data_IF_519514823369
#
_entry.id   IF_519514823369
#
_cell.length_a   1.000
_cell.length_b   1.000
_cell.length_c   1.000
_cell.angle_alpha   90.00
_cell.angle_beta   90.00
_cell.angle_gamma   90.00
#
_symmetry.space_group_name_H-M   'P 1'
#
loop_
_entity.id
_entity.type
_entity.pdbx_description
1 polymer ?
#
# COMPACT_ATOMS: atom_id res chain seq x y z
N UNK A 1 5.37 -3.48 4.37
CA UNK A 1 4.72 -3.73 5.69
C UNK A 1 3.16 -3.51 6.33
N UNK A 2 2.26 -2.72 5.68
CA UNK A 2 1.16 -2.35 6.11
C UNK A 2 0.59 -4.44 6.05
N UNK A 3 0.49 -4.60 5.07
CA UNK A 3 -0.46 -6.06 4.69
C UNK A 3 0.51 -6.58 5.05
N UNK A 4 1.62 -6.67 5.60
CA UNK A 4 2.19 -7.82 6.99
C UNK A 4 1.82 -7.68 7.90
N UNK A 5 1.35 -6.47 8.49
CA UNK A 5 1.05 -6.36 9.58
C UNK A 5 -0.49 -6.96 9.94
N UNK A 6 -1.25 -6.72 9.22
CA UNK A 6 -2.67 -7.21 8.65
C UNK A 6 -2.32 -9.12 8.64
N UNK A 7 -1.45 -9.64 7.67
CA UNK A 7 -1.36 -11.13 7.84
C UNK A 7 -0.75 -11.60 8.79
N UNK A 8 -0.12 -11.09 9.77
CA UNK A 8 0.54 -11.40 10.88
C UNK A 8 -0.47 -11.82 12.16
N UNK A 9 -1.60 -10.50 11.88
CA UNK A 9 -2.74 -10.79 12.97
C UNK A 9 -4.08 -11.83 12.79
N UNK A 10 -3.50 -12.16 10.76
CA UNK A 10 -5.28 -12.42 10.85
C UNK A 10 -4.94 -13.93 9.80
N UNK A 11 -3.60 -14.24 9.43
CA UNK A 11 -3.80 -15.52 9.01
C UNK A 11 -2.56 -16.33 10.03
N UNK A 12 -2.64 -17.83 9.23
CA UNK A 12 -1.52 -18.97 9.89
C UNK A 12 -0.22 -17.98 9.77
N UNK A 13 1.15 -18.73 10.94
CA UNK A 13 2.06 -18.32 10.67
C UNK A 13 3.13 -19.31 10.54
N UNK A 14 4.31 -19.61 10.40
CA UNK A 14 4.91 -18.21 9.56
C UNK A 14 4.12 -17.42 8.22
N UNK A 15 3.87 -16.16 7.66
CA UNK A 15 3.39 -15.96 6.58
C UNK A 15 4.10 -15.05 5.78
N UNK A 16 4.18 -15.32 4.62
CA UNK A 16 4.29 -14.88 3.42
C UNK A 16 3.76 -13.57 2.80
N UNK A 17 3.52 -12.39 2.76
CA UNK A 17 2.59 -11.41 2.31
C UNK A 17 3.26 -11.20 0.28
N UNK A 18 3.11 -10.99 -0.43
CA UNK A 18 3.47 -10.82 -1.88
C UNK A 18 2.10 -9.46 -2.35
N UNK A 19 2.85 -8.18 -2.74
CA UNK A 19 1.87 -7.70 -3.19
C UNK A 19 2.65 -7.12 -5.25
N UNK A 20 1.96 -7.63 -6.10
CA UNK A 20 1.99 -7.67 -7.37
C UNK A 20 1.60 -6.16 -8.06
N UNK A 21 1.87 -5.36 -7.34
CA UNK A 21 2.12 -4.08 -7.89
C UNK A 21 3.74 -3.63 -8.83
N UNK A 22 3.84 -1.94 -8.59
CA UNK A 22 4.90 -1.64 -9.63
C UNK A 22 6.22 -1.96 -9.76
N UNK A 23 6.35 -2.82 -7.95
CA UNK A 23 7.80 -3.85 -8.06
C UNK A 23 6.37 -5.41 -7.27
N UNK A 24 7.88 -5.98 -7.46
CA UNK A 24 6.72 -7.45 -6.87
C UNK A 24 7.42 -7.58 -5.84
N UNK A 25 7.29 -7.09 -4.57
CA UNK A 25 7.50 -7.15 -3.27
C UNK A 25 6.85 -8.47 -2.31
N UNK A 26 7.79 -8.87 -1.40
CA UNK A 26 7.21 -10.29 -0.65
C UNK A 26 7.92 -9.69 0.65
N UNK A 27 6.87 -10.33 1.94
CA UNK A 27 7.41 -9.63 3.09
C UNK A 27 7.27 -10.81 3.75
N UNK A 28 7.99 -11.20 4.76
CA UNK A 28 7.86 -12.38 5.61
C UNK A 28 8.09 -12.13 7.22
N UNK A 29 7.10 -12.61 7.84
CA UNK A 29 6.65 -12.59 9.01
C UNK A 29 7.05 -14.02 9.54
N UNK A 30 8.05 -14.60 10.61
CA UNK A 30 7.83 -15.73 11.60
C UNK A 30 6.74 -16.03 12.02
N UNK A 31 6.66 -17.49 12.87
CA UNK A 31 6.21 -17.86 14.06
C UNK A 31 5.69 -16.94 15.04
N UNK A 32 6.64 -16.28 15.22
CA UNK A 32 7.00 -15.14 16.84
C UNK A 32 6.36 -14.22 16.09
N UNK A 33 5.86 -13.70 15.20
CA UNK A 33 5.11 -12.41 14.56
C UNK A 33 6.38 -11.67 14.22
N UNK A 34 7.71 -11.65 14.39
CA UNK A 34 8.54 -10.99 14.09
C UNK A 34 8.86 -10.73 12.35
N UNK A 35 9.27 -9.70 11.79
CA UNK A 35 9.15 -9.53 10.51
C UNK A 35 10.62 -9.51 10.24
N UNK A 36 10.80 -10.64 9.34
CA UNK A 36 12.56 -10.78 9.12
C UNK A 36 12.84 -10.39 8.04
N UNK A 37 11.82 -9.98 7.07
CA UNK A 37 12.28 -8.56 5.82
C UNK A 37 12.07 -9.50 4.96
N UNK A 38 12.35 -9.26 3.63
CA UNK A 38 11.59 -9.94 2.28
C UNK A 38 12.23 -9.83 1.20
N UNK A 39 11.50 -9.61 -0.26
CA UNK A 39 12.53 -9.87 -1.36
C UNK A 39 11.87 -8.49 -2.24
N UNK A 40 12.21 -8.13 -2.66
CA UNK A 40 11.95 -7.10 -3.92
C UNK A 40 12.77 -7.23 -5.26
N UNK A 41 11.31 -7.58 -6.00
CA UNK A 41 11.64 -8.11 -7.52
C UNK A 41 11.04 -6.61 -8.42
N UNK A 42 11.39 -6.49 -10.17
CA UNK A 42 10.61 -5.88 -10.53
C UNK A 42 9.26 -6.25 -10.64
N UNK A 43 8.46 -5.40 -10.97
CA UNK A 43 7.02 -6.16 -10.84
C UNK A 43 6.47 -6.39 -12.51
N UNK A 44 5.55 -7.14 -12.70
CA UNK A 44 5.12 -7.73 -13.74
C UNK A 44 5.08 -6.90 -15.45
N UNK A 45 4.48 -5.87 -14.94
CA UNK A 45 4.27 -4.33 -15.89
C UNK A 45 5.33 -4.04 -16.14
N UNK A 46 6.54 -3.69 -14.84
CA UNK A 46 7.51 -2.83 -15.08
C UNK A 46 8.67 -4.00 -15.77
N UNK A 47 8.80 -5.33 -15.61
CA UNK A 47 9.59 -5.60 -16.62
C UNK A 47 8.94 -5.77 -17.78
N UNK A 48 7.87 -5.98 -18.28
CA UNK A 48 7.51 -6.20 -19.23
C UNK A 48 7.54 -4.75 -20.63
N UNK A 49 7.34 -4.03 -19.63
CA UNK A 49 7.44 -2.67 -20.20
C UNK A 49 9.18 -2.09 -20.65
N UNK A 50 9.88 -2.92 -19.79
CA UNK A 50 11.49 -2.52 -19.70
C UNK A 50 12.07 -3.47 -20.80
N UNK A 51 11.30 -4.10 -21.35
CA UNK A 51 11.62 -4.96 -22.68
C UNK A 51 11.74 -4.63 -23.77
N UNK A 52 10.32 -3.51 -23.96
CA UNK A 52 9.83 -2.97 -25.19
C UNK A 52 10.67 -1.64 -25.49
N UNK A 53 10.97 -0.97 -24.53
CA UNK A 53 11.73 0.27 -24.25
C UNK A 53 12.98 0.13 -23.88
N UNK A 54 13.95 -0.81 -24.22
CA UNK A 54 15.73 -1.37 -23.74
C UNK A 54 15.86 -2.37 -24.55
N UNK A 55 14.94 -2.88 -25.65
CA UNK A 55 15.64 -4.14 -26.37
C UNK A 55 14.76 -3.38 -27.84
N UNK A 56 15.68 -2.83 -28.35
CA UNK A 56 15.40 -2.32 -30.12
C UNK A 56 14.64 -3.01 -30.67
N UNK A 57 14.77 -4.26 -30.36
CA UNK A 57 14.44 -5.59 -31.64
C UNK A 57 12.83 -6.08 -30.68
N UNK A 58 12.72 -6.25 -29.38
CA UNK A 58 11.20 -6.02 -28.87
C UNK A 58 10.44 -4.79 -29.02
N UNK A 59 8.84 -5.48 -29.78
CA UNK A 59 7.87 -4.95 -29.96
C UNK A 59 6.88 -4.07 -28.13
N UNK A 60 6.68 -3.49 -28.11
CA UNK A 60 5.62 -2.99 -27.06
C UNK A 60 4.19 -4.24 -26.67
N UNK A 61 4.07 -4.73 -25.67
CA UNK A 61 3.04 -6.01 -25.93
C UNK A 61 2.09 -5.30 -24.64
N UNK A 62 1.10 -5.50 -24.60
CA UNK A 62 -0.38 -5.51 -24.02
C UNK A 62 -0.36 -6.40 -23.21
N UNK A 63 -0.11 -6.24 -21.78
CA UNK A 63 -0.24 -7.76 -21.15
C UNK A 63 -1.63 -8.05 -21.21
N UNK A 64 -1.41 -9.80 -20.90
CA UNK A 64 -2.53 -10.56 -21.48
C UNK A 64 -2.01 -12.39 -20.44
N UNK A 65 -2.74 -13.22 -20.32
CA UNK A 65 -2.47 -14.59 -20.05
C UNK A 65 -1.82 -15.62 -21.24
N UNK A 66 -0.39 -15.63 -21.17
CA UNK A 66 0.15 -16.70 -21.94
C UNK A 66 -0.93 -17.82 -22.03
N UNK A 67 -0.94 -18.58 -23.41
CA UNK A 67 -1.61 -19.84 -23.84
C UNK A 67 -0.80 -20.93 -23.41
N UNK A 68 0.62 -20.97 -23.59
CA UNK A 68 1.64 -21.53 -23.48
C UNK A 68 2.62 -21.49 -22.83
N UNK A 69 3.44 -22.30 -21.97
CA UNK A 69 4.73 -21.81 -21.83
C UNK A 69 5.75 -21.49 -23.10
N UNK A 70 5.72 -21.93 -23.84
CA UNK A 70 6.38 -21.93 -25.23
C UNK A 70 5.92 -20.89 -26.15
N UNK A 71 6.61 -19.34 -26.31
CA UNK A 71 5.87 -18.81 -27.29
C UNK A 71 5.86 -19.12 -28.69
N UNK A 72 5.35 -18.90 -29.45
CA UNK A 72 5.68 -19.17 -31.57
C UNK A 72 6.29 -17.75 -31.99
N UNK A 73 6.07 -17.10 -31.27
CA UNK A 73 5.98 -15.39 -31.89
C UNK A 73 6.93 -15.01 -30.66
N UNK A 74 7.21 -13.48 -30.85
CA UNK A 74 8.14 -12.72 -29.80
C UNK A 74 6.82 -12.20 -28.95
N UNK A 75 5.74 -11.89 -29.13
CA UNK A 75 5.05 -11.16 -28.36
C UNK A 75 4.47 -12.01 -27.17
N UNK A 76 4.30 -13.40 -27.29
CA UNK A 76 4.01 -14.51 -27.00
C UNK A 76 5.21 -14.57 -26.06
N UNK A 77 6.39 -14.99 -26.71
CA UNK A 77 7.37 -15.20 -25.86
C UNK A 77 7.61 -14.12 -25.06
N UNK A 78 7.32 -12.82 -25.01
CA UNK A 78 7.90 -11.97 -24.01
C UNK A 78 6.54 -12.15 -22.49
N UNK A 79 5.26 -12.59 -23.32
CA UNK A 79 3.92 -12.47 -22.57
C UNK A 79 4.54 -13.94 -21.34
N UNK A 80 4.68 -15.06 -21.88
CA UNK A 80 5.23 -16.35 -21.46
C UNK A 80 6.06 -15.90 -20.60
N UNK A 81 7.63 -15.33 -20.98
CA UNK A 81 8.72 -15.14 -19.73
C UNK A 81 8.37 -14.15 -18.98
N UNK A 82 7.20 -13.14 -19.27
CA UNK A 82 7.13 -11.98 -18.03
C UNK A 82 5.92 -12.65 -16.67
N UNK A 83 4.87 -13.31 -17.72
CA UNK A 83 3.99 -13.59 -16.64
C UNK A 83 3.67 -15.11 -16.25
N UNK A 84 4.17 -15.80 -16.51
CA UNK A 84 4.58 -17.65 -16.53
C UNK A 84 5.77 -17.19 -15.30
N UNK A 85 7.05 -16.46 -15.93
CA UNK A 85 7.94 -16.24 -15.21
C UNK A 85 7.75 -15.52 -14.36
N UNK A 86 7.17 -14.50 -13.89
CA UNK A 86 6.48 -13.99 -12.25
C UNK A 86 5.83 -15.29 -11.39
N UNK A 87 5.00 -15.88 -12.28
CA UNK A 87 4.24 -17.16 -11.99
C UNK A 87 5.61 -17.71 -11.08
N UNK A 88 6.22 -18.42 -11.60
CA UNK A 88 7.47 -19.42 -11.40
C UNK A 88 8.17 -18.84 -10.40
N UNK A 89 8.17 -17.11 -10.46
CA UNK A 89 9.30 -16.86 -9.58
C UNK A 89 8.56 -16.63 -7.63
N UNK A 90 6.96 -16.23 -7.95
CA UNK A 90 6.31 -16.65 -6.74
C UNK A 90 6.82 -17.72 -6.07
N UNK A 91 6.32 -19.02 -7.11
CA UNK A 91 6.56 -20.66 -6.40
C UNK A 91 8.20 -20.50 -5.83
N UNK A 92 9.23 -20.13 -6.69
CA UNK A 92 10.29 -20.62 -6.32
C UNK A 92 10.89 -19.81 -4.95
N UNK A 93 10.78 -18.04 -5.14
CA UNK A 93 11.18 -17.88 -3.51
C UNK A 93 10.34 -18.06 -2.26
N UNK A 94 8.92 -18.08 -2.67
CA UNK A 94 8.14 -18.82 -1.63
C UNK A 94 8.65 -19.81 -0.71
N UNK A 95 9.14 -21.15 -2.21
CA UNK A 95 9.67 -22.38 -1.55
C UNK A 95 11.16 -21.32 -1.27
N UNK A 96 12.38 -21.11 -1.35
CA UNK A 96 13.50 -20.52 -0.96
C UNK A 96 13.17 -20.33 0.69
N UNK A 97 12.04 -19.46 1.20
CA UNK A 97 11.83 -18.53 2.23
C UNK A 97 11.46 -19.64 3.12
N UNK A 98 10.69 -20.80 2.47
CA UNK A 98 10.30 -21.96 3.52
C UNK A 98 11.62 -22.68 3.95
N UNK A 99 12.28 -23.21 2.85
CA UNK A 99 13.47 -23.69 3.30
C UNK A 99 14.59 -23.04 4.49
N UNK A 100 14.90 -21.66 4.53
CA UNK A 100 15.16 -20.80 4.93
C UNK A 100 14.68 -20.98 6.58
N UNK A 101 12.87 -20.87 6.73
CA UNK A 101 12.48 -20.66 7.88
C UNK A 101 12.35 -22.09 8.80
N UNK A 102 12.70 -23.31 8.29
CA UNK A 102 12.69 -24.71 8.15
C UNK A 102 11.62 -25.25 8.22
N UNK A 103 10.27 -24.20 7.96
CA UNK A 103 8.94 -25.10 7.54
C UNK A 103 7.92 -24.47 6.32
N UNK A 104 6.65 -24.82 6.38
CA UNK A 104 6.09 -23.89 5.76
C UNK A 104 5.10 -23.03 5.58
N UNK A 105 4.97 -22.11 4.62
CA UNK A 105 4.47 -20.74 5.32
C UNK A 105 3.22 -20.57 4.55
N UNK A 106 2.29 -19.89 5.08
CA UNK A 106 1.00 -18.75 4.59
C UNK A 106 1.40 -18.06 3.33
N UNK A 107 1.27 -18.54 2.37
CA UNK A 107 1.66 -17.49 0.90
C UNK A 107 -0.38 -16.38 0.75
N UNK A 108 0.59 -14.96 1.15
CA UNK A 108 -1.24 -14.51 0.83
C UNK A 108 -0.76 -13.21 0.09
N UNK A 109 -1.00 -13.50 -1.26
CA UNK A 109 -1.15 -12.47 -2.20
C UNK A 109 -2.35 -11.30 -2.64
N UNK A 110 -1.81 -10.16 -2.75
CA UNK A 110 -2.34 -9.05 -3.51
C UNK A 110 -1.79 -8.11 -4.77
N UNK A 111 -2.68 -7.07 -4.83
CA UNK A 111 -2.19 -6.39 -6.14
C UNK A 111 -3.05 -6.69 -7.36
N UNK A 112 -2.66 -5.72 -8.08
CA UNK A 112 -3.95 -5.54 -9.29
C UNK A 112 -3.56 -6.57 -10.32
N UNK A 113 -2.85 -6.72 -10.38
CA UNK A 113 -2.18 -8.22 -11.47
C UNK A 113 -1.83 -9.53 -11.29
N UNK A 114 -2.31 -9.89 -9.80
CA UNK A 114 -2.28 -11.22 -9.24
C UNK A 114 -3.78 -11.74 -10.41
N UNK A 115 -4.12 -11.04 -10.75
CA UNK A 115 -5.30 -11.83 -11.91
C UNK A 115 -4.43 -12.70 -12.95
N UNK A 116 -3.49 -12.14 -13.38
CA UNK A 116 -2.87 -13.02 -14.76
C UNK A 116 -1.60 -13.75 -13.99
N UNK A 117 -1.46 -13.52 -12.92
CA UNK A 117 -0.27 -14.33 -12.21
C UNK A 117 -0.40 -15.97 -11.49
N UNK A 118 -1.63 -15.42 -10.48
CA UNK A 118 -2.30 -16.89 -9.46
C UNK A 118 -2.75 -18.13 -10.62
N UNK A 119 -3.44 -17.30 -11.35
CA UNK A 119 -4.05 -19.22 -12.44
C UNK A 119 -2.60 -20.13 -12.54
N UNK A 120 -1.41 -19.78 -12.91
CA UNK A 120 -0.21 -20.37 -13.23
C UNK A 120 0.45 -20.41 -11.73
N UNK A 121 0.12 -20.08 -10.96
CA UNK A 121 0.94 -20.84 -9.71
C UNK A 121 0.83 -21.91 -9.24
N UNK A 122 2.18 -22.58 -8.44
CA UNK A 122 1.61 -24.16 -7.86
C UNK A 122 1.75 -23.96 -6.50
N UNK A 123 2.29 -23.37 -5.99
CA UNK A 123 1.96 -22.89 -4.71
C UNK A 123 0.88 -22.94 -4.20
N UNK A 124 0.67 -23.29 -3.16
CA UNK A 124 -1.02 -22.89 -2.27
C UNK A 124 -0.72 -21.52 -1.59
N UNK A 125 -1.95 -20.64 -2.37
CA UNK A 125 -2.04 -19.33 -1.96
C UNK A 125 -3.34 -19.48 -1.88
N UNK A 126 -3.32 -17.70 -0.71
CA UNK A 126 -4.81 -16.93 -0.72
C UNK A 126 -4.81 -15.84 -1.28
N UNK A 127 -5.87 -15.22 -2.35
CA UNK A 127 -5.28 -14.11 -2.82
C UNK A 127 -6.70 -13.40 -2.00
N UNK A 128 -5.96 -12.00 -1.53
CA UNK A 128 -6.66 -10.99 -0.79
C UNK A 128 -6.28 -9.30 -1.04
N UNK A 129 -7.36 -9.25 -2.50
CA UNK A 129 -7.55 -7.57 -3.20
C UNK A 129 -7.54 -6.50 -2.20
N UNK A 130 -7.50 -6.33 -1.00
CA UNK A 130 -7.61 -5.75 -0.37
C UNK A 130 -7.05 -5.86 0.96
N UNK A 131 -5.91 -6.51 1.06
CA UNK A 131 -4.73 -6.67 2.28
C UNK A 131 -4.62 -5.55 2.73
N UNK A 132 -4.38 -4.49 1.49
CA UNK A 132 -3.43 -3.07 1.84
C UNK A 132 -4.00 -2.43 2.77
N UNK A 133 -5.85 -2.30 2.14
CA UNK A 133 -6.71 -1.59 3.03
C UNK A 133 -7.03 -2.17 4.38
N UNK A 134 -7.53 -3.32 4.55
CA UNK A 134 -7.06 -3.92 5.83
C UNK A 134 -5.93 -4.00 6.94
N UNK A 135 -5.05 -3.71 6.14
CA UNK A 135 -3.51 -3.25 6.87
C UNK A 135 -4.02 -1.66 7.76
N UNK A 136 -4.01 -0.53 6.80
CA UNK A 136 -4.41 0.56 6.89
C UNK A 136 -5.20 0.78 8.05
N UNK A 137 -7.07 -0.09 8.05
CA UNK A 137 -7.59 0.46 9.13
C UNK A 137 -7.28 -0.31 10.51
N UNK A 138 -6.37 -1.56 10.30
CA UNK A 138 -5.96 -1.92 11.64
C UNK A 138 -5.36 -1.12 12.44
N UNK A 139 -4.08 -0.52 11.37
CA UNK A 139 -3.18 0.20 12.20
C UNK A 139 -3.59 1.48 12.38
N UNK A 140 -5.02 2.37 11.86
CA UNK A 140 -5.47 3.22 11.93
C UNK A 140 -6.82 2.79 13.73
N UNK A 141 -7.00 1.91 13.49
CA UNK A 141 -7.52 1.16 14.87
C UNK A 141 -6.34 1.10 16.02
N UNK A 142 -5.15 0.83 15.79
CA UNK A 142 -4.12 0.85 16.80
C UNK A 142 -3.84 1.69 17.72
N UNK A 143 -3.64 2.98 16.16
CA UNK A 143 -3.32 4.37 16.45
C UNK A 143 -4.16 4.99 17.18
N UNK A 144 -5.47 5.03 16.50
CA UNK A 144 -6.72 5.87 16.64
C UNK A 144 -6.53 5.94 18.57
N UNK A 145 -6.91 8.21 18.64
CA UNK A 145 -6.77 8.19 20.19
C UNK A 145 -7.72 7.88 20.98
N UNK A 146 -7.85 6.86 22.12
CA UNK A 146 -9.00 6.78 22.64
C UNK A 146 -10.06 7.80 23.05
N UNK A 147 -9.96 9.14 22.84
CA UNK A 147 -11.27 9.70 22.79
C UNK A 147 -12.01 9.67 21.69
N UNK A 148 -11.68 9.07 20.81
CA UNK A 148 -12.89 8.48 19.59
C UNK A 148 -13.78 7.70 20.19
N UNK A 149 -13.66 6.94 21.09
CA UNK A 149 -14.03 5.10 21.30
C UNK A 149 -15.40 5.12 22.18
N UNK A 150 -16.06 6.68 22.00
CA UNK A 150 -17.37 6.68 23.20
C UNK A 150 -17.62 7.89 22.84
N UNK A 151 -18.29 7.52 21.49
CA UNK A 151 -19.74 8.24 20.95
C UNK A 151 -21.06 7.01 21.28
N UNK A 152 -21.37 7.30 22.30
CA UNK A 152 -22.74 6.33 23.09
C UNK A 152 -23.56 8.15 22.55
N UNK A 153 -24.61 7.55 21.45
CA UNK A 153 -25.48 8.37 21.10
C UNK A 153 -26.39 8.49 22.56
N UNK A 154 -26.24 10.48 23.32
CA UNK A 154 -26.96 10.52 23.56
C UNK A 154 -28.44 10.36 23.83
N UNK A 155 -29.05 9.42 24.99
CA UNK A 155 -30.35 9.52 24.57
C UNK A 155 -31.01 10.54 24.88
N UNK A 156 -32.22 10.98 23.86
CA UNK A 156 -32.80 12.19 24.02
C UNK A 156 -33.88 12.08 24.99
N UNK A 157 -33.40 12.51 26.24
CA UNK A 157 -34.49 12.36 26.82
C UNK A 157 -34.31 13.29 28.86
N UNK A 158 -33.74 14.88 27.98
CA UNK A 158 -33.64 15.19 29.21
C UNK A 158 -34.53 16.82 29.08
N UNK A 159 -35.96 17.24 29.27
CA UNK A 159 -36.81 18.22 29.01
C UNK A 159 -36.27 19.44 29.41
N UNK A 160 -35.52 20.16 28.19
CA UNK A 160 -35.79 21.87 28.68
C UNK A 160 -36.69 22.85 29.87
N UNK A 161 -36.03 22.58 30.78
CA UNK A 161 -36.23 23.62 31.82
C UNK A 161 -36.13 24.99 30.83
N UNK A 162 -37.19 25.62 31.66
CA UNK A 162 -37.54 27.22 30.70
C UNK A 162 -36.64 28.28 31.77
N UNK A 163 -35.76 29.17 31.27
CA UNK A 163 -34.89 30.25 31.74
C UNK A 163 -36.12 31.46 31.96
N UNK A 164 -35.59 32.04 33.39
CA UNK A 164 -35.95 33.10 33.41
C UNK A 164 -35.22 33.99 32.98
N UNK A 165 -36.37 34.80 32.19
CA UNK A 165 -36.39 36.57 31.93
C UNK A 165 -35.55 37.47 33.16
N UNK A 166 -34.28 38.11 32.75
CA UNK A 166 -33.52 38.96 33.86
C UNK A 166 -32.66 40.19 32.94
N UNK A 167 -33.25 41.42 32.53
CA UNK A 167 -32.29 42.47 32.35
C UNK A 167 -30.86 42.58 31.57
N UNK A 168 -31.10 43.22 30.96
CA UNK A 168 -30.38 44.36 29.99
C UNK A 168 -29.70 45.20 30.65
N UNK A 169 -27.96 45.17 30.74
CA UNK A 169 -27.78 47.28 30.77
C UNK A 169 -26.92 47.31 29.90
N UNK A 170 -26.95 48.03 28.85
CA UNK A 170 -26.09 49.56 28.77
C UNK A 170 -25.01 49.26 27.81
N UNK A 171 -24.86 50.09 27.02
CA UNK A 171 -23.82 50.42 26.03
C UNK A 171 -23.50 51.61 27.13
N UNK A 172 -21.71 51.53 26.18
CA UNK A 172 -20.88 52.71 25.84
C UNK A 172 -19.61 52.01 25.61
N UNK A 173 -19.07 52.28 24.29
CA UNK A 173 -18.74 53.68 24.16
C UNK A 173 -17.06 53.64 23.36
N UNK A 174 -16.87 54.04 22.31
CA UNK A 174 -15.35 54.29 21.72
C UNK A 174 -14.81 52.91 21.66
N UNK A 175 -14.52 53.39 19.86
CA UNK A 175 -12.74 53.05 19.40
C UNK A 175 -11.93 54.19 20.02
N UNK A 176 -10.35 53.51 19.75
CA UNK A 176 -10.08 54.22 18.60
C UNK A 176 -9.07 53.04 17.70
N UNK A 177 -8.87 53.50 15.78
CA UNK A 177 -7.54 52.91 15.16
C UNK A 177 -6.42 53.22 15.22
N UNK A 178 -5.56 52.50 15.32
CA UNK A 178 -4.29 53.05 14.80
C UNK A 178 -4.05 51.33 13.65
N UNK A 179 -3.60 51.51 12.56
CA UNK A 179 -2.46 52.05 11.55
C UNK A 179 -1.30 50.77 11.07
N UNK A 180 -1.53 49.87 10.62
CA UNK A 180 -0.50 50.07 9.50
C UNK A 180 1.31 49.67 10.19
N UNK A 181 1.80 49.07 9.84
CA UNK A 181 3.47 49.29 9.07
C UNK A 181 3.80 47.93 8.30
N UNK A 182 3.72 48.42 6.91
CA UNK A 182 4.35 47.34 6.04
C UNK A 182 5.80 47.37 6.43
N UNK A 183 6.46 46.55 5.80
CA UNK A 183 7.56 46.35 5.84
C UNK A 183 7.84 45.03 5.06
N UNK A 184 8.43 45.82 4.12
CA UNK A 184 9.52 45.18 2.43
C UNK A 184 10.87 44.77 3.00
N UNK A 185 10.59 43.43 2.25
CA UNK A 185 11.80 42.69 1.25
C UNK A 185 13.78 43.42 1.35
N UNK A 186 14.20 42.29 1.77
CA UNK A 186 14.93 42.15 -0.24
C UNK A 186 15.43 41.03 -0.22
N UNK A 187 15.19 40.87 -2.00
CA UNK A 187 15.84 40.00 -2.50
C UNK A 187 17.60 40.20 -2.43
N UNK A 188 18.29 38.83 -2.45
CA UNK A 188 19.85 38.88 -3.33
C UNK A 188 19.63 38.09 -4.06
N UNK A 189 19.89 38.39 -5.70
CA UNK A 189 20.37 37.90 -6.24
C UNK A 189 22.19 37.58 -6.29
N UNK A 190 22.69 36.24 -6.43
CA UNK A 190 23.87 36.76 -7.50
C UNK A 190 24.20 34.96 -7.06
N UNK A 191 24.73 34.88 -8.37
CA UNK A 191 25.57 34.80 -9.21
C UNK A 191 26.51 33.25 -8.54
N UNK A 192 26.79 32.47 -9.72
CA UNK A 192 27.60 32.18 -10.65
C UNK A 192 28.87 31.42 -10.52
N UNK A 193 29.41 30.80 -11.70
CA UNK A 193 30.12 29.92 -11.99
C UNK A 193 31.29 28.91 -11.76
N UNK A 194 31.45 27.66 -12.17
CA UNK A 194 32.16 26.88 -12.52
C UNK A 194 33.14 26.26 -11.84
N UNK A 195 33.32 25.00 -12.14
CA UNK A 195 34.01 23.82 -11.45
C UNK A 195 33.55 22.73 -12.39
#
# INVERSE_FOLDING_TARGET
>A
LVDAAYAAANFPLPVVTVDLGTATTFNVIDENKVFRGGVICPGLSTGLRALGERCAQLPQVHLSSPKSAIGVDTEKCMLSGSVLGTAVLLDGITQRIEEELGRPATLVVTGGLAKYVIPLCRHPLTYDPELLLKGLALLYQLNAPQHERHHEPRSDGERRRPRPAGRRPYNNGSSPRRRSHNNRRPRRDDEAKAG
#
